data_IF_729112210356
#
_entry.id   IF_729112210356
#
_cell.length_a   1.000
_cell.length_b   1.000
_cell.length_c   1.000
_cell.angle_alpha   90.00
_cell.angle_beta   90.00
_cell.angle_gamma   90.00
#
_symmetry.space_group_name_H-M   'P 1'
#
loop_
_entity.id
_entity.type
_entity.pdbx_description
1 polymer ?
#
# COMPACT_ATOMS: atom_id res chain seq x y z
N UNK A 1 -62.55 -22.23 -30.20
CA UNK A 1 -62.12 -22.23 -28.77
C UNK A 1 -60.47 -22.29 -28.47
N UNK A 2 -59.25 -21.65 -29.08
CA UNK A 2 -58.01 -22.12 -28.68
C UNK A 2 -57.26 -20.77 -29.07
N UNK A 3 -58.29 -19.74 -29.46
CA UNK A 3 -56.99 -18.06 -29.29
C UNK A 3 -57.48 -17.29 -27.89
N UNK A 4 -58.58 -17.67 -27.71
CA UNK A 4 -59.02 -16.81 -26.57
C UNK A 4 -58.26 -16.98 -24.88
N UNK A 5 -57.39 -18.17 -24.66
CA UNK A 5 -56.84 -18.41 -23.87
C UNK A 5 -55.50 -18.17 -23.27
N UNK A 6 -54.87 -17.21 -24.59
CA UNK A 6 -53.56 -16.80 -24.36
C UNK A 6 -53.07 -15.77 -24.45
N UNK A 7 -54.44 -14.49 -23.62
CA UNK A 7 -54.40 -13.30 -23.13
C UNK A 7 -54.24 -13.33 -22.32
N UNK A 8 -55.00 -13.74 -21.29
CA UNK A 8 -54.93 -14.26 -19.50
C UNK A 8 -53.87 -14.09 -19.03
N UNK A 9 -52.30 -14.16 -19.19
CA UNK A 9 -51.19 -14.22 -18.19
C UNK A 9 -50.94 -12.77 -17.29
N UNK A 10 -51.90 -12.47 -16.73
CA UNK A 10 -51.52 -11.37 -15.54
C UNK A 10 -50.16 -11.40 -15.24
N UNK A 11 -48.80 -10.79 -16.13
CA UNK A 11 -47.53 -10.89 -15.55
C UNK A 11 -47.44 -10.10 -14.26
N UNK A 12 -47.57 -10.94 -13.20
CA UNK A 12 -47.30 -10.08 -11.85
C UNK A 12 -46.11 -9.21 -12.07
N UNK A 13 -46.46 -8.18 -12.04
CA UNK A 13 -45.45 -7.16 -12.05
C UNK A 13 -44.26 -7.83 -10.93
N UNK A 14 -43.59 -7.87 -10.99
CA UNK A 14 -42.12 -8.28 -10.24
C UNK A 14 -42.25 -6.67 -9.88
N UNK A 15 -42.19 -5.75 -9.05
CA UNK A 15 -42.10 -5.02 -8.24
C UNK A 15 -40.24 -5.46 -7.71
N UNK A 16 -39.85 -4.71 -8.46
CA UNK A 16 -38.09 -5.07 -8.49
C UNK A 16 -38.60 -3.77 -7.57
N UNK A 17 -38.00 -4.53 -5.86
CA UNK A 17 -37.56 -3.25 -5.06
C UNK A 17 -35.90 -3.04 -5.80
N UNK A 18 -36.41 -1.71 -6.57
CA UNK A 18 -34.93 -0.75 -6.69
C UNK A 18 -34.47 -0.80 -5.00
N UNK A 19 -34.16 -1.02 -4.57
CA UNK A 19 -33.32 -0.50 -3.79
C UNK A 19 -32.63 1.12 -3.73
N UNK A 20 -33.74 1.72 -3.00
CA UNK A 20 -33.80 3.03 -3.23
C UNK A 20 -32.00 3.44 -3.12
N UNK A 21 -30.77 3.04 -4.08
CA UNK A 21 -29.37 4.27 -3.75
C UNK A 21 -29.92 5.43 -3.77
N UNK A 22 -30.38 5.50 -2.35
CA UNK A 22 -30.32 7.01 -1.94
C UNK A 22 -29.08 6.94 -1.31
N UNK A 23 -27.98 7.22 -2.08
CA UNK A 23 -26.61 7.54 -1.76
C UNK A 23 -27.71 8.99 -0.65
N UNK A 24 -27.45 8.36 0.47
CA UNK A 24 -27.38 9.18 1.85
C UNK A 24 -26.32 9.99 2.20
N UNK A 25 -26.29 10.69 1.30
CA UNK A 25 -24.66 11.92 1.21
C UNK A 25 -24.77 12.72 3.38
N UNK A 26 -23.41 12.02 3.89
CA UNK A 26 -23.89 12.11 5.22
C UNK A 26 -24.04 13.41 5.80
N UNK A 27 -24.04 14.58 4.93
CA UNK A 27 -24.33 15.95 5.58
C UNK A 27 -25.56 16.48 5.00
N UNK A 28 -26.39 15.38 4.34
CA UNK A 28 -27.78 15.57 3.68
C UNK A 28 -29.08 15.20 5.12
N UNK A 29 -29.41 16.51 5.99
CA UNK A 29 -30.03 16.29 7.55
C UNK A 29 -31.59 16.20 6.98
N UNK A 30 -32.23 16.60 7.90
CA UNK A 30 -33.72 16.87 7.98
C UNK A 30 -34.04 17.99 7.28
N UNK A 31 -32.93 19.37 7.55
CA UNK A 31 -33.71 20.46 6.85
C UNK A 31 -33.60 20.16 5.46
N UNK A 32 -32.48 19.60 5.06
CA UNK A 32 -32.25 19.69 3.48
C UNK A 32 -34.08 19.07 3.17
N UNK A 33 -34.01 17.38 3.74
CA UNK A 33 -34.95 16.95 3.15
C UNK A 33 -36.01 17.56 3.34
N UNK A 34 -36.68 18.78 4.38
CA UNK A 34 -38.15 19.36 4.34
C UNK A 34 -38.46 20.41 3.15
N UNK A 35 -36.39 21.17 3.22
CA UNK A 35 -36.44 21.91 1.75
C UNK A 35 -37.31 21.13 0.59
N UNK A 36 -36.49 20.48 0.67
CA UNK A 36 -36.61 19.51 -0.86
C UNK A 36 -38.24 19.11 -1.41
N UNK A 37 -39.03 18.93 -0.46
CA UNK A 37 -40.63 18.66 -0.08
C UNK A 37 -41.02 19.95 -0.10
N UNK A 38 -40.99 20.91 0.36
CA UNK A 38 -41.44 22.49 -0.27
C UNK A 38 -41.38 22.35 -1.25
N UNK A 39 -39.88 22.40 -1.84
CA UNK A 39 -39.14 22.73 -3.37
C UNK A 39 -40.53 21.94 -4.44
N UNK A 40 -40.16 20.66 -4.09
CA UNK A 40 -41.08 19.64 -5.07
C UNK A 40 -42.57 19.90 -5.25
N UNK A 41 -43.11 20.32 -3.87
CA UNK A 41 -44.89 20.58 -3.78
C UNK A 41 -45.14 21.71 -4.39
N UNK A 42 -43.84 23.09 -4.60
CA UNK A 42 -44.31 23.86 -5.06
C UNK A 42 -43.85 23.91 -6.64
N UNK A 43 -43.13 23.54 -7.20
CA UNK A 43 -43.02 22.96 -8.52
C UNK A 43 -43.79 22.15 -8.85
N UNK A 44 -44.87 21.00 -8.48
CA UNK A 44 -45.86 20.23 -8.97
C UNK A 44 -46.72 21.47 -9.16
N UNK A 45 -47.04 22.17 -8.27
CA UNK A 45 -47.98 23.60 -8.61
C UNK A 45 -47.66 24.77 -9.78
N UNK A 46 -46.29 25.12 -9.58
CA UNK A 46 -46.48 25.68 -10.81
C UNK A 46 -46.49 24.92 -12.09
N UNK A 47 -46.04 23.53 -12.52
CA UNK A 47 -46.38 22.45 -13.48
C UNK A 47 -48.11 22.79 -14.28
N UNK A 48 -49.00 22.39 -12.90
CA UNK A 48 -50.22 22.78 -12.97
C UNK A 48 -51.03 23.56 -12.90
N UNK A 49 -50.20 25.10 -12.76
CA UNK A 49 -50.99 26.53 -13.22
C UNK A 49 -49.52 27.13 -13.26
N UNK A 50 -49.14 27.42 -14.63
CA UNK A 50 -48.18 27.75 -15.05
C UNK A 50 -47.67 29.45 -15.36
N UNK A 51 -49.13 30.54 -15.57
CA UNK A 51 -49.82 31.61 -15.82
C UNK A 51 -49.52 32.30 -14.59
N UNK A 52 -50.07 32.14 -12.85
CA UNK A 52 -49.44 32.14 -11.83
C UNK A 52 -48.15 33.02 -11.39
N UNK A 53 -47.92 33.74 -11.42
CA UNK A 53 -46.55 34.69 -11.06
C UNK A 53 -46.39 34.70 -9.74
N UNK A 54 -47.11 34.74 -8.68
CA UNK A 54 -47.22 34.30 -7.19
C UNK A 54 -46.66 32.79 -6.74
N UNK A 55 -47.28 31.90 -7.70
CA UNK A 55 -46.59 30.63 -7.36
C UNK A 55 -45.24 30.58 -7.61
N UNK A 56 -44.88 30.65 -9.07
CA UNK A 56 -43.46 30.92 -9.47
C UNK A 56 -42.17 32.13 -8.53
N UNK A 57 -42.83 33.12 -8.25
CA UNK A 57 -41.91 33.50 -7.16
C UNK A 57 -42.03 33.04 -6.40
N UNK A 58 -42.33 32.55 -5.54
CA UNK A 58 -43.16 31.60 -4.57
C UNK A 58 -41.64 30.31 -4.49
N UNK A 59 -42.07 29.61 -5.86
CA UNK A 59 -40.69 28.39 -6.16
C UNK A 59 -39.67 29.27 -6.36
N UNK A 60 -38.99 30.16 -6.97
CA UNK A 60 -38.18 30.56 -6.99
C UNK A 60 -37.50 31.09 -5.84
N UNK A 61 -38.17 31.70 -4.28
CA UNK A 61 -37.77 31.82 -3.23
C UNK A 61 -36.76 31.11 -2.46
N UNK A 62 -38.13 29.69 -2.61
CA UNK A 62 -37.82 28.97 -1.88
C UNK A 62 -36.45 27.39 -2.85
N UNK A 63 -36.41 27.74 -4.17
CA UNK A 63 -35.42 27.09 -4.93
C UNK A 63 -34.12 27.67 -4.33
N UNK A 64 -34.33 28.99 -3.91
CA UNK A 64 -32.69 29.76 -3.43
C UNK A 64 -32.21 29.52 -2.36
N UNK A 65 -33.07 29.56 -1.48
CA UNK A 65 -32.93 29.08 0.07
C UNK A 65 -32.58 27.56 0.20
N UNK A 66 -33.20 26.92 -0.26
CA UNK A 66 -33.41 25.09 -0.40
C UNK A 66 -31.54 24.99 -0.85
N UNK A 67 -30.53 26.17 -2.30
CA UNK A 67 -29.76 25.70 -3.13
C UNK A 67 -28.61 26.49 -2.08
N UNK A 68 -29.04 27.66 -1.01
CA UNK A 68 -27.93 27.87 -0.08
C UNK A 68 -27.43 26.69 0.94
N UNK A 69 -28.57 26.08 1.55
CA UNK A 69 -28.60 25.74 2.58
C UNK A 69 -27.97 24.07 2.15
N UNK A 70 -27.98 23.94 1.05
CA UNK A 70 -27.20 22.55 0.43
C UNK A 70 -25.55 23.06 0.32
N UNK A 71 -25.35 24.20 0.22
CA UNK A 71 -24.19 24.93 0.12
C UNK A 71 -23.60 24.86 1.20
N UNK A 72 -24.35 25.56 2.41
CA UNK A 72 -23.93 25.51 3.12
C UNK A 72 -23.65 24.37 4.49
N UNK A 73 -24.83 23.44 4.33
CA UNK A 73 -24.37 22.18 5.00
C UNK A 73 -23.21 21.26 4.06
N UNK A 74 -22.94 21.64 3.04
CA UNK A 74 -22.01 20.89 2.35
C UNK A 74 -20.37 21.35 2.73
N UNK A 75 -20.00 22.90 2.62
CA UNK A 75 -19.15 23.45 3.74
C UNK A 75 -18.54 22.94 4.96
N UNK A 76 -20.16 23.42 5.61
CA UNK A 76 -20.09 22.63 6.91
C UNK A 76 -19.44 21.20 7.16
N UNK A 77 -19.66 20.64 6.57
CA UNK A 77 -19.36 19.04 6.55
C UNK A 77 -17.85 18.65 6.27
N UNK A 78 -17.38 19.69 5.22
CA UNK A 78 -16.10 19.52 4.64
C UNK A 78 -15.19 20.71 5.75
N UNK A 79 -15.67 21.30 6.20
CA UNK A 79 -14.77 22.32 7.43
C UNK A 79 -14.70 21.24 8.29
N UNK A 80 -15.82 20.63 9.27
CA UNK A 80 -15.59 19.77 10.24
C UNK A 80 -14.70 18.37 10.03
N UNK A 81 -14.34 17.97 8.42
CA UNK A 81 -13.59 16.76 7.98
C UNK A 81 -12.60 17.44 8.15
N UNK A 82 -12.10 18.65 8.07
CA UNK A 82 -10.35 19.31 7.61
C UNK A 82 -9.95 19.61 8.87
N UNK A 83 -11.10 19.89 10.28
CA UNK A 83 -10.70 19.83 11.54
C UNK A 83 -10.21 18.30 12.21
N UNK A 84 -11.26 18.17 12.01
CA UNK A 84 -10.86 16.13 12.45
C UNK A 84 -9.55 15.75 11.51
N UNK A 85 -9.35 16.09 10.04
CA UNK A 85 -7.95 15.68 9.92
C UNK A 85 -6.93 16.04 10.50
N UNK A 86 -6.84 17.92 10.93
CA UNK A 86 -5.73 18.43 11.43
C UNK A 86 -5.76 17.91 12.58
N UNK A 87 -6.23 17.15 13.75
CA UNK A 87 -6.94 17.41 15.17
C UNK A 87 -5.99 15.55 14.96
N UNK A 88 -5.98 14.43 13.72
CA UNK A 88 -5.89 13.46 13.32
C UNK A 88 -4.48 13.46 13.19
N UNK A 89 -3.46 14.69 12.21
CA UNK A 89 -2.27 14.66 11.69
C UNK A 89 -1.27 14.73 13.06
N UNK A 90 -1.36 15.67 13.87
CA UNK A 90 -0.68 15.99 14.91
C UNK A 90 -0.16 14.45 16.04
N UNK A 91 -1.03 13.69 16.05
CA UNK A 91 -0.85 12.27 16.57
C UNK A 91 -0.77 11.13 15.99
N UNK A 92 -0.76 10.47 14.95
CA UNK A 92 -0.39 8.97 14.07
C UNK A 92 -0.47 9.47 12.84
N UNK A 93 0.44 9.17 12.09
CA UNK A 93 0.52 9.60 10.52
C UNK A 93 -0.30 8.19 10.04
N UNK A 94 -0.40 7.17 10.95
CA UNK A 94 -1.33 6.27 9.57
C UNK A 94 -2.92 6.25 10.37
N UNK A 95 -3.18 6.91 10.69
CA UNK A 95 -4.74 7.23 10.91
C UNK A 95 -4.83 8.24 10.19
N UNK A 96 -3.99 9.32 9.53
CA UNK A 96 -4.10 10.23 8.85
C UNK A 96 -4.63 9.83 7.55
N UNK A 97 -3.39 8.59 7.08
CA UNK A 97 -3.72 8.25 5.41
C UNK A 97 -4.94 7.07 5.71
N UNK A 98 -5.65 7.01 6.76
CA UNK A 98 -7.19 6.08 6.65
C UNK A 98 -7.56 6.93 6.42
N UNK A 99 -8.16 8.49 7.17
CA UNK A 99 -8.71 8.94 7.15
C UNK A 99 -9.06 10.09 6.00
N UNK A 100 -7.96 9.93 5.23
CA UNK A 100 -7.54 10.74 3.73
C UNK A 100 -8.12 9.37 3.05
N UNK A 101 -7.75 8.30 2.78
CA UNK A 101 -8.48 7.46 1.81
C UNK A 101 -10.05 7.46 2.44
N UNK A 102 -10.86 7.31 3.29
CA UNK A 102 -11.81 7.13 3.21
C UNK A 102 -12.70 8.64 2.71
N UNK A 103 -11.97 10.02 2.56
CA UNK A 103 -11.99 10.73 1.98
C UNK A 103 -11.98 10.59 0.75
N UNK A 104 -11.31 9.84 0.18
CA UNK A 104 -10.63 10.24 -1.32
C UNK A 104 -12.26 9.22 -2.00
N UNK A 105 -13.12 8.11 -1.48
CA UNK A 105 -14.01 7.55 -1.65
C UNK A 105 -15.14 8.07 -1.79
N UNK A 106 -15.29 9.14 -1.66
CA UNK A 106 -15.88 10.43 -1.88
C UNK A 106 -16.03 11.67 -2.63
N UNK A 107 -14.84 11.66 -3.55
CA UNK A 107 -13.98 12.26 -4.35
C UNK A 107 -13.91 11.19 -5.52
N UNK A 108 -14.63 10.11 -5.93
CA UNK A 108 -14.88 9.27 -6.83
C UNK A 108 -13.21 8.79 -7.05
N UNK A 109 -13.27 7.29 -7.09
CA UNK A 109 -12.52 6.18 -7.54
C UNK A 109 -10.89 6.62 -8.34
N UNK A 110 -9.56 6.76 -7.52
CA UNK A 110 -9.05 6.78 -8.45
C UNK A 110 -8.59 5.65 -9.46
N UNK A 111 -8.90 4.89 -9.12
CA UNK A 111 -8.88 3.24 -10.19
C UNK A 111 -9.36 3.32 -11.72
N UNK A 112 -10.14 4.31 -11.60
CA UNK A 112 -11.01 4.44 -12.85
C UNK A 112 -10.23 5.56 -13.76
N UNK A 113 -8.63 6.25 -13.10
CA UNK A 113 -7.93 6.57 -14.85
C UNK A 113 -6.96 5.35 -14.94
N UNK A 114 -6.75 5.54 -16.01
CA UNK A 114 -5.85 4.53 -16.83
C UNK A 114 -4.61 4.44 -16.33
N UNK A 115 -4.01 3.37 -15.91
CA UNK A 115 -2.67 3.18 -15.93
C UNK A 115 -1.50 3.93 -16.62
N UNK A 116 -0.63 5.08 -15.20
CA UNK A 116 0.21 6.07 -16.56
C UNK A 116 1.07 5.16 -17.54
N UNK A 117 1.19 4.03 -17.24
CA UNK A 117 2.15 2.97 -17.65
C UNK A 117 1.84 1.50 -17.84
N UNK A 118 1.33 0.80 -19.14
CA UNK A 118 1.03 -0.46 -19.55
C UNK A 118 1.24 -1.55 -18.58
N UNK A 119 1.14 -3.05 -18.63
CA UNK A 119 1.88 -3.91 -17.86
C UNK A 119 2.54 -4.42 -18.64
N UNK A 120 2.36 -4.57 -19.80
CA UNK A 120 3.47 -5.04 -20.47
C UNK A 120 4.59 -4.31 -20.64
N UNK A 121 4.50 -2.86 -20.94
CA UNK A 121 5.82 -2.02 -20.95
C UNK A 121 6.43 -2.10 -19.70
N UNK A 122 5.30 -2.53 -18.50
CA UNK A 122 6.42 -2.73 -17.03
C UNK A 122 7.35 -3.89 -16.80
N UNK A 123 6.66 -5.39 -17.60
CA UNK A 123 7.07 -6.71 -17.65
C UNK A 123 8.27 -6.65 -18.83
N UNK A 124 8.30 -5.77 -19.70
CA UNK A 124 9.48 -5.70 -20.55
C UNK A 124 11.10 -4.71 -19.84
N UNK A 125 10.51 -3.94 -19.83
CA UNK A 125 11.39 -3.06 -18.62
C UNK A 125 12.17 -3.62 -17.79
N UNK A 126 11.58 -4.76 -16.99
CA UNK A 126 12.07 -5.42 -15.65
C UNK A 126 13.01 -6.45 -16.39
N UNK A 127 11.98 -6.91 -17.41
CA UNK A 127 12.90 -8.44 -17.84
C UNK A 127 14.58 -7.76 -18.39
N UNK A 128 14.59 -6.84 -18.93
CA UNK A 128 15.64 -5.72 -19.61
C UNK A 128 16.78 -5.45 -18.45
N UNK A 129 16.19 -5.21 -17.69
CA UNK A 129 16.93 -4.54 -16.20
C UNK A 129 17.30 -6.16 -15.83
N UNK A 130 16.46 -7.25 -15.40
CA UNK A 130 17.39 -7.90 -14.99
C UNK A 130 17.86 -9.06 -15.90
N UNK A 131 18.40 -8.49 -17.24
CA UNK A 131 18.93 -9.70 -18.22
C UNK A 131 19.99 -10.20 -17.73
N UNK A 132 20.61 -11.35 -18.12
CA UNK A 132 22.21 -11.63 -17.78
C UNK A 132 22.90 -10.90 -18.89
N UNK A 133 23.97 -9.98 -18.38
CA UNK A 133 24.41 -9.46 -18.64
C UNK A 133 26.02 -10.49 -18.94
N UNK A 134 26.52 -10.10 -20.32
CA UNK A 134 27.70 -11.04 -20.38
C UNK A 134 28.95 -10.29 -19.77
N UNK A 135 29.74 -10.88 -18.72
CA UNK A 135 30.81 -10.56 -18.31
C UNK A 135 31.84 -10.08 -18.76
N UNK A 136 32.32 -8.95 -18.36
CA UNK A 136 33.46 -8.46 -19.54
C UNK A 136 34.76 -9.32 -18.52
N UNK A 137 35.93 -9.60 -19.91
CA UNK A 137 37.21 -10.00 -18.95
C UNK A 137 37.66 -10.03 -17.95
N UNK A 138 38.05 -8.63 -17.30
CA UNK A 138 37.97 -8.32 -15.91
C UNK A 138 37.80 -8.88 -14.93
N UNK A 139 35.82 -8.81 -15.43
CA UNK A 139 34.55 -8.97 -14.43
C UNK A 139 34.88 -10.51 -14.42
N UNK A 140 35.35 -11.35 -15.59
CA UNK A 140 35.74 -12.65 -15.25
C UNK A 140 36.97 -13.55 -14.79
N UNK A 141 38.13 -12.21 -14.61
CA UNK A 141 39.37 -12.81 -13.66
C UNK A 141 38.95 -12.59 -12.13
N UNK A 142 37.89 -11.62 -11.88
CA UNK A 142 37.69 -11.04 -10.59
C UNK A 142 36.68 -12.62 -9.78
N UNK A 143 35.91 -12.75 -10.93
CA UNK A 143 34.87 -14.00 -10.57
C UNK A 143 35.69 -15.17 -9.99
N UNK A 144 36.94 -15.51 -10.89
CA UNK A 144 37.79 -16.73 -10.91
C UNK A 144 38.67 -16.29 -9.07
N UNK A 145 38.81 -15.28 -9.11
CA UNK A 145 39.67 -15.06 -7.94
C UNK A 145 38.66 -15.58 -6.49
N UNK A 146 37.18 -15.01 -6.90
CA UNK A 146 36.25 -15.29 -5.79
C UNK A 146 36.17 -16.67 -5.51
N UNK A 147 35.93 -17.41 -6.88
CA UNK A 147 35.68 -19.04 -6.34
C UNK A 147 36.60 -19.78 -6.14
N UNK A 148 38.09 -19.18 -6.30
CA UNK A 148 39.49 -19.86 -5.03
C UNK A 148 39.29 -19.29 -3.93
N UNK A 149 38.66 -18.35 -3.58
CA UNK A 149 38.34 -18.48 -2.00
C UNK A 149 37.39 -18.89 -1.15
N UNK A 150 36.27 -19.02 -2.64
CA UNK A 150 35.18 -20.25 -2.19
C UNK A 150 35.79 -21.73 -1.48
N UNK A 151 37.09 -21.82 -2.19
CA UNK A 151 37.67 -23.14 -1.17
C UNK A 151 37.42 -23.03 0.23
N UNK A 152 36.16 -24.39 0.79
CA UNK A 152 36.13 -24.12 1.80
C UNK A 152 36.98 -24.53 3.01
N UNK A 153 37.82 -23.10 3.84
CA UNK A 153 38.37 -23.12 4.96
C UNK A 153 36.95 -24.31 5.95
N UNK A 154 37.30 -25.04 6.54
CA UNK A 154 36.88 -25.56 7.63
C UNK A 154 36.58 -24.81 8.93
N UNK A 155 35.53 -24.76 9.53
CA UNK A 155 35.00 -23.96 10.37
C UNK A 155 35.90 -22.47 10.79
N UNK A 156 34.08 -22.03 9.44
CA UNK A 156 34.18 -20.62 9.92
C UNK A 156 32.69 -20.51 10.45
N UNK A 157 32.98 -19.56 11.54
CA UNK A 157 31.95 -19.24 12.49
C UNK A 157 30.53 -18.97 11.86
N UNK A 158 30.34 -17.87 10.69
CA UNK A 158 29.45 -17.73 10.35
C UNK A 158 27.81 -19.21 9.89
N UNK A 159 29.04 -20.04 9.42
CA UNK A 159 28.41 -21.19 9.08
C UNK A 159 27.81 -22.40 10.49
N UNK A 160 28.03 -21.60 11.62
CA UNK A 160 27.36 -22.60 12.81
C UNK A 160 26.21 -22.72 13.18
N UNK A 161 25.41 -23.78 13.36
CA UNK A 161 24.11 -24.06 13.43
C UNK A 161 23.56 -22.80 14.08
N UNK A 162 22.33 -22.02 13.52
CA UNK A 162 21.77 -21.17 14.01
C UNK A 162 21.13 -21.90 15.34
N UNK A 163 21.06 -21.35 16.45
CA UNK A 163 20.08 -21.17 17.92
C UNK A 163 19.35 -20.63 17.57
N UNK A 164 18.31 -21.39 18.67
CA UNK A 164 16.64 -20.69 19.08
C UNK A 164 16.79 -19.60 19.51
N UNK A 165 18.05 -18.92 20.85
CA UNK A 165 18.21 -17.83 20.93
C UNK A 165 18.26 -16.46 19.62
N UNK A 166 19.22 -16.93 18.70
CA UNK A 166 18.81 -16.41 17.22
C UNK A 166 17.90 -16.05 16.87
N UNK A 167 16.89 -17.24 16.83
CA UNK A 167 15.50 -17.04 16.39
C UNK A 167 15.03 -16.16 16.86
N UNK A 168 14.58 -16.09 18.28
CA UNK A 168 14.10 -15.52 18.98
C UNK A 168 14.36 -13.54 19.10
N UNK A 169 15.64 -13.89 19.21
CA UNK A 169 16.32 -12.31 18.59
C UNK A 169 15.72 -11.67 17.43
N UNK A 170 16.17 -12.38 16.28
CA UNK A 170 15.35 -11.90 15.19
C UNK A 170 14.21 -11.42 15.09
N UNK A 171 13.20 -12.61 15.55
CA UNK A 171 11.42 -12.46 15.39
C UNK A 171 11.66 -10.58 16.54
N UNK A 172 12.04 -10.80 17.27
CA UNK A 172 11.65 -9.37 17.66
C UNK A 172 11.72 -8.34 17.00
N UNK A 173 13.17 -7.97 16.13
CA UNK A 173 13.42 -7.09 15.64
C UNK A 173 12.47 -6.92 13.87
N UNK A 174 12.02 -7.71 14.12
CA UNK A 174 10.37 -7.44 12.66
C UNK A 174 10.03 -6.59 13.24
N UNK A 175 9.83 -5.63 12.06
CA UNK A 175 8.51 -4.56 11.84
C UNK A 175 7.74 -4.71 11.81
N UNK A 176 6.44 -4.22 12.30
CA UNK A 176 5.43 -4.13 12.17
C UNK A 176 4.65 -3.13 11.01
N UNK A 177 3.89 -3.87 10.43
CA UNK A 177 2.79 -2.75 9.26
C UNK A 177 3.66 -2.36 7.91
N UNK A 178 4.43 -4.28 7.78
CA UNK A 178 5.59 -4.05 6.26
C UNK A 178 4.67 -4.91 5.76
N UNK A 179 4.75 -4.14 4.05
CA UNK A 179 3.98 -4.96 3.63
C UNK A 179 4.36 -6.66 3.08
N UNK A 180 3.41 -6.90 2.48
CA UNK A 180 3.83 -8.42 2.57
C UNK A 180 3.52 -8.99 1.23
N UNK A 181 4.35 -9.91 1.15
CA UNK A 181 4.20 -10.73 -0.40
C UNK A 181 3.13 -11.24 -0.36
N UNK A 182 2.59 -10.89 -1.52
CA UNK A 182 1.00 -12.28 -1.82
C UNK A 182 -0.02 -12.36 -0.60
N UNK A 183 0.51 -11.01 0.48
CA UNK A 183 -0.52 -10.72 1.53
C UNK A 183 -0.68 -11.97 2.16
N UNK A 184 -0.01 -13.38 2.34
CA UNK A 184 -0.08 -14.57 2.98
C UNK A 184 0.30 -14.61 4.55
N UNK A 185 1.48 -14.18 4.38
CA UNK A 185 2.08 -14.00 5.85
C UNK A 185 2.98 -13.02 6.51
N UNK A 186 2.36 -12.33 7.07
CA UNK A 186 2.73 -11.21 7.69
C UNK A 186 4.20 -10.91 9.10
N UNK A 187 4.91 -9.72 9.31
CA UNK A 187 5.71 -9.72 10.07
C UNK A 187 5.50 -10.19 11.95
N UNK A 188 3.90 -9.86 12.17
CA UNK A 188 3.16 -9.49 13.26
C UNK A 188 2.64 -11.21 13.67
N UNK A 189 2.18 -11.96 12.43
CA UNK A 189 1.66 -13.39 12.37
C UNK A 189 3.46 -13.96 12.87
N UNK A 190 4.54 -13.72 12.67
CA UNK A 190 5.66 -14.44 12.90
C UNK A 190 5.85 -14.13 13.65
N UNK A 191 6.09 -12.95 14.18
CA UNK A 191 6.38 -12.43 15.97
C UNK A 191 4.67 -13.25 17.34
N UNK A 192 4.02 -13.47 16.57
CA UNK A 192 3.17 -14.13 17.22
C UNK A 192 3.58 -15.58 17.34
N UNK A 193 3.91 -16.02 16.30
CA UNK A 193 3.85 -17.61 16.46
C UNK A 193 4.99 -17.77 16.37
N UNK A 194 6.36 -17.40 16.71
CA UNK A 194 7.46 -17.68 17.49
C UNK A 194 7.01 -18.26 18.60
N UNK A 195 6.69 -17.74 19.30
CA UNK A 195 6.07 -18.15 20.76
C UNK A 195 5.48 -20.14 20.80
N UNK A 196 5.37 -20.34 19.90
CA UNK A 196 4.34 -21.25 19.55
C UNK A 196 5.46 -22.62 18.96
N UNK A 197 5.68 -21.91 17.83
CA UNK A 197 6.82 -22.88 16.64
C UNK A 197 8.08 -22.54 16.40
N UNK A 198 8.74 -22.08 17.70
CA UNK A 198 10.10 -21.50 17.74
C UNK A 198 11.24 -22.90 17.42
N UNK A 199 10.25 -24.33 17.87
CA UNK A 199 11.10 -25.65 17.61
C UNK A 199 10.99 -25.87 15.92
N UNK A 200 10.17 -25.39 15.06
CA UNK A 200 10.01 -25.56 14.25
C UNK A 200 10.83 -24.63 12.50
N UNK A 201 10.51 -23.40 12.88
CA UNK A 201 11.73 -22.10 12.57
C UNK A 201 13.03 -22.65 12.84
N UNK A 202 13.39 -22.53 13.87
CA UNK A 202 14.85 -23.19 13.83
C UNK A 202 15.12 -24.29 13.01
N UNK A 203 14.24 -25.70 13.07
CA UNK A 203 14.86 -27.15 12.33
C UNK A 203 14.72 -26.43 10.83
N UNK A 204 13.80 -25.38 9.96
CA UNK A 204 13.52 -25.35 8.60
C UNK A 204 14.67 -24.36 8.71
N UNK A 205 15.24 -23.22 9.67
CA UNK A 205 16.66 -22.56 9.31
C UNK A 205 17.97 -22.84 8.91
N UNK A 206 18.06 -23.98 9.78
CA UNK A 206 19.26 -24.50 9.78
C UNK A 206 18.78 -25.62 8.68
N UNK A 207 17.96 -26.37 8.28
CA UNK A 207 18.20 -27.11 7.35
C UNK A 207 18.21 -26.57 5.91
N UNK A 208 17.62 -25.15 5.65
CA UNK A 208 18.26 -24.11 4.92
C UNK A 208 19.43 -24.14 4.68
N UNK A 209 20.15 -23.71 5.83
CA UNK A 209 21.57 -23.19 6.05
C UNK A 209 22.45 -24.55 6.00
N UNK A 210 22.28 -25.79 6.45
CA UNK A 210 23.22 -26.77 5.91
C UNK A 210 23.42 -27.21 4.87
N UNK A 211 22.03 -27.03 3.90
CA UNK A 211 21.35 -27.90 2.86
C UNK A 211 21.96 -26.53 1.37
N UNK A 212 22.18 -25.87 1.79
CA UNK A 212 22.63 -24.04 1.16
C UNK A 212 21.26 -24.30 0.16
N UNK A 213 20.08 -24.71 0.05
CA UNK A 213 19.02 -25.21 -0.64
C UNK A 213 17.77 -23.76 0.12
N UNK A 214 17.48 -22.61 -0.93
CA UNK A 214 16.92 -21.83 -0.32
C UNK A 214 15.62 -21.94 -1.24
N UNK A 215 14.32 -21.70 -0.65
CA UNK A 215 13.27 -22.52 -1.29
C UNK A 215 12.77 -21.57 -2.15
N UNK A 216 12.05 -22.02 -3.37
CA UNK A 216 11.93 -21.57 -4.79
C UNK A 216 11.09 -20.27 -4.52
N UNK A 217 9.69 -20.73 -3.50
CA UNK A 217 8.49 -19.61 -3.22
C UNK A 217 9.42 -18.42 -2.68
N UNK A 218 10.32 -18.38 -1.83
CA UNK A 218 11.11 -17.44 -1.00
C UNK A 218 11.85 -16.49 -1.59
N UNK A 219 12.36 -16.84 -3.29
CA UNK A 219 12.80 -16.32 -4.29
C UNK A 219 11.84 -15.61 -5.10
N UNK A 220 10.59 -15.67 -5.46
CA UNK A 220 9.32 -14.99 -6.18
C UNK A 220 9.13 -13.56 -5.08
N UNK A 221 9.34 -12.76 -5.65
CA UNK A 221 8.64 -11.28 -5.25
C UNK A 221 7.77 -10.42 -6.39
N UNK A 222 6.97 -9.40 -5.38
CA UNK A 222 5.91 -8.44 -5.96
C UNK A 222 6.80 -7.36 -6.38
N UNK A 223 7.09 -6.87 -7.47
CA UNK A 223 7.58 -5.74 -8.17
C UNK A 223 6.79 -4.84 -7.88
N UNK A 224 6.62 -3.73 -7.20
CA UNK A 224 5.93 -2.54 -6.77
C UNK A 224 6.28 -1.24 -7.68
N UNK A 225 6.36 -0.49 -8.79
CA UNK A 225 6.77 0.58 -8.95
C UNK A 225 6.26 1.76 -8.14
N UNK A 226 7.67 2.56 -7.59
CA UNK A 226 7.13 3.64 -6.88
C UNK A 226 7.79 5.19 -8.14
N UNK A 227 6.71 5.64 -7.82
CA UNK A 227 7.09 6.91 -8.78
C UNK A 227 8.14 8.17 -8.40
N UNK A 228 9.37 8.19 -9.13
CA UNK A 228 10.35 8.97 -8.53
C UNK A 228 10.07 10.09 -8.82
N UNK A 229 10.07 11.34 -10.01
CA UNK A 229 10.11 12.15 -10.77
C UNK A 229 9.68 12.27 -12.39
N UNK A 230 9.51 13.43 -13.16
CA UNK A 230 9.36 13.41 -14.48
C UNK A 230 8.39 13.21 -14.95
N UNK A 231 8.33 12.40 -16.20
CA UNK A 231 7.34 11.69 -17.28
C UNK A 231 7.01 10.46 -16.30
N UNK A 232 5.53 10.57 -15.83
CA UNK A 232 4.97 9.34 -15.52
C UNK A 232 4.74 8.11 -16.47
N UNK A 233 4.56 8.43 -17.61
CA UNK A 233 4.62 7.89 -19.22
C UNK A 233 6.12 6.67 -19.23
N UNK A 234 7.05 7.13 -18.63
CA UNK A 234 8.60 6.55 -18.36
C UNK A 234 8.73 5.33 -17.36
N UNK A 235 8.87 4.48 -17.30
CA UNK A 235 9.31 3.47 -16.50
C UNK A 235 10.51 3.63 -16.00
N UNK A 236 11.36 4.19 -16.22
CA UNK A 236 12.83 5.07 -15.94
C UNK A 236 12.66 5.77 -14.81
N UNK A 237 11.70 6.62 -14.84
CA UNK A 237 11.02 7.22 -13.63
C UNK A 237 10.32 6.93 -12.28
N UNK A 238 10.22 5.48 -12.12
CA UNK A 238 10.08 4.60 -11.45
C UNK A 238 11.39 3.75 -10.12
N UNK A 239 11.03 3.71 -9.14
CA UNK A 239 11.92 2.67 -8.38
C UNK A 239 10.79 1.69 -8.15
N UNK A 240 11.61 -0.02 -8.81
CA UNK A 240 11.13 -1.16 -9.03
C UNK A 240 11.45 -1.63 -7.10
N UNK A 241 10.32 -1.67 -6.40
CA UNK A 241 11.15 -1.73 -5.14
C UNK A 241 9.85 -3.51 -4.99
N UNK A 242 11.15 -4.43 -4.97
CA UNK A 242 10.95 -6.01 -4.37
C UNK A 242 10.00 -5.87 -2.50
N UNK A 243 8.91 -7.06 -2.87
CA UNK A 243 8.51 -7.34 -1.85
C UNK A 243 8.76 -8.57 -2.02
N UNK A 244 9.51 -9.04 -1.32
CA UNK A 244 9.71 -10.98 -0.88
C UNK A 244 9.09 -11.39 0.51
N UNK A 245 9.01 -12.80 0.39
CA UNK A 245 8.98 -13.05 1.61
C UNK A 245 8.93 -13.19 3.10
N UNK A 246 8.30 -12.35 3.91
CA UNK A 246 8.29 -11.98 5.43
C UNK A 246 9.25 -13.16 6.08
N UNK A 247 8.95 -14.58 5.60
CA UNK A 247 9.82 -15.91 6.45
C UNK A 247 11.44 -15.78 5.54
N UNK A 248 11.41 -15.58 4.58
CA UNK A 248 12.78 -15.49 3.71
C UNK A 248 13.42 -14.30 4.28
N UNK A 249 13.01 -13.01 4.65
CA UNK A 249 13.03 -11.39 5.78
C UNK A 249 13.98 -12.02 7.13
N UNK A 250 12.84 -13.12 7.43
CA UNK A 250 13.09 -13.91 8.99
C UNK A 250 14.96 -14.43 8.95
N UNK A 251 14.76 -15.19 8.22
CA UNK A 251 16.36 -15.82 7.83
C UNK A 251 17.11 -15.09 7.68
N UNK A 252 17.31 -14.01 6.35
CA UNK A 252 17.83 -13.26 6.35
C UNK A 252 18.33 -12.44 7.25
N UNK A 253 17.42 -11.86 8.45
CA UNK A 253 17.68 -10.77 9.46
C UNK A 253 18.78 -11.55 10.41
N UNK A 254 18.87 -13.33 10.25
CA UNK A 254 19.48 -13.97 11.28
C UNK A 254 20.74 -14.11 10.83
N UNK A 255 20.85 -14.05 9.53
CA UNK A 255 22.22 -13.77 8.63
C UNK A 255 23.04 -12.99 8.48
N UNK A 256 22.18 -11.52 8.37
CA UNK A 256 22.63 -10.14 8.84
C UNK A 256 22.98 -9.85 10.11
N UNK A 257 22.09 -10.03 11.04
CA UNK A 257 22.98 -10.09 12.43
C UNK A 257 24.67 -11.05 13.02
N UNK A 258 24.94 -11.63 12.41
CA UNK A 258 25.80 -12.99 12.26
C UNK A 258 27.07 -12.17 11.28
N UNK A 259 26.50 -11.16 10.00
CA UNK A 259 27.71 -10.90 8.90
C UNK A 259 27.71 -9.37 9.78
N UNK A 260 26.76 -8.48 10.41
CA UNK A 260 27.21 -7.47 10.96
C UNK A 260 28.51 -7.49 12.12
N UNK A 261 27.80 -8.62 12.95
CA UNK A 261 28.76 -8.30 14.41
C UNK A 261 29.89 -8.91 13.68
N UNK A 262 30.49 -10.44 12.70
CA UNK A 262 31.52 -10.58 12.06
C UNK A 262 32.24 -9.78 11.92
N UNK A 263 31.70 -8.43 10.53
CA UNK A 263 32.13 -7.12 10.50
C UNK A 263 32.88 -6.31 11.26
N UNK A 264 31.98 -6.35 12.65
CA UNK A 264 32.39 -5.37 13.71
C UNK A 264 33.38 -5.57 14.77
N UNK A 265 33.25 -7.13 14.65
CA UNK A 265 34.74 -7.87 15.52
C UNK A 265 35.87 -7.93 14.57
N UNK A 266 36.04 -7.99 13.47
CA UNK A 266 37.02 -8.08 12.88
C UNK A 266 37.29 -6.58 12.12
N UNK A 267 36.80 -5.48 12.33
CA UNK A 267 37.26 -4.19 11.44
C UNK A 267 37.17 -4.23 10.23
N UNK A 268 36.13 -4.94 9.58
CA UNK A 268 36.49 -5.03 7.99
C UNK A 268 35.90 -4.08 7.65
N UNK A 269 34.56 -2.92 8.13
CA UNK A 269 34.16 -2.21 7.26
C UNK A 269 35.36 -0.62 7.57
N UNK A 270 35.39 -0.12 6.46
CA UNK A 270 36.06 1.25 7.15
C UNK A 270 35.34 2.50 7.65
N UNK A 271 35.81 2.79 8.55
CA UNK A 271 35.09 4.32 9.10
C UNK A 271 34.91 4.99 8.11
N UNK A 272 34.96 5.21 7.05
CA UNK A 272 34.24 6.15 6.26
C UNK A 272 32.75 5.48 5.32
N UNK A 273 32.82 4.09 5.45
CA UNK A 273 31.37 3.26 5.09
C UNK A 273 30.65 4.06 6.18
N UNK A 274 29.71 4.99 6.41
CA UNK A 274 28.84 5.07 7.39
C UNK A 274 27.15 4.49 6.94
N UNK A 275 26.75 4.66 5.16
CA UNK A 275 25.91 3.63 4.59
C UNK A 275 25.47 2.41 5.15
N UNK A 276 24.31 2.52 6.01
CA UNK A 276 23.88 1.31 6.71
C UNK A 276 24.86 0.71 7.53
N UNK A 277 25.25 1.63 8.42
CA UNK A 277 25.49 1.14 9.20
C UNK A 277 24.80 1.50 10.66
N UNK A 278 24.75 0.56 11.53
CA UNK A 278 23.91 1.50 13.07
C UNK A 278 24.96 2.78 13.35
N UNK A 279 23.97 3.68 14.39
CA UNK A 279 24.23 4.42 14.72
C UNK A 279 24.70 5.82 13.70
N UNK A 280 24.94 5.68 12.37
CA UNK A 280 25.14 7.02 11.60
C UNK A 280 24.01 7.21 10.99
N UNK A 281 23.90 8.53 10.47
CA UNK A 281 23.09 9.25 9.43
C UNK A 281 23.70 9.99 8.58
N UNK A 282 23.23 10.53 7.27
CA UNK A 282 23.73 10.91 6.14
C UNK A 282 23.85 12.30 6.48
N UNK A 283 23.69 13.01 7.20
CA UNK A 283 24.57 14.15 8.01
C UNK A 283 25.61 14.12 8.44
N UNK A 284 26.98 12.65 9.02
CA UNK A 284 27.80 12.69 9.73
C UNK A 284 28.75 12.93 8.05
N UNK A 285 28.00 12.40 7.37
CA UNK A 285 28.90 12.57 5.85
C UNK A 285 29.62 14.04 5.45
N UNK A 286 28.24 14.57 5.52
CA UNK A 286 28.19 16.44 5.56
C UNK A 286 29.14 16.70 6.32
N UNK A 287 29.14 16.74 7.96
CA UNK A 287 30.06 17.32 8.32
C UNK A 287 31.31 16.97 8.39
N UNK A 288 31.63 15.60 7.87
CA UNK A 288 33.04 15.33 8.07
C UNK A 288 33.49 16.12 6.42
N UNK A 289 32.77 16.39 5.56
CA UNK A 289 33.12 17.16 4.34
C UNK A 289 33.38 18.49 4.64
N UNK A 290 32.56 18.84 5.34
CA UNK A 290 32.05 20.39 5.90
C UNK A 290 33.80 20.95 6.58
N UNK A 291 33.67 20.17 7.49
CA UNK A 291 35.50 20.27 8.95
C UNK A 291 36.66 19.72 8.10
N UNK A 292 36.60 18.67 7.25
CA UNK A 292 37.89 18.65 6.49
C UNK A 292 38.71 19.62 5.09
N UNK A 293 38.31 21.25 5.48
CA UNK A 293 38.70 22.11 4.95
C UNK A 293 39.17 23.05 5.95
#
# INVERSE_FOLDING_TARGET
>A
MHAAKKSMKIKKKKYRNKASNVCNKKWFDKECRLQRHSVRRLANQKHCDPLNTEIRDKYLATLKIYKNTLKRKKELFHEKKLEELERVSENDPNSFWKFLKNMSDDFGDPSMSKPDVSVNSWLTHFQSLHAKHTLETEQNNILQKLTKLEEKTPNNFLDEPISEAEVLSAAKTLKNNKSAYSGKIKNEMLKHSVKILLKLYHKLFNLVLKTGHFPDQWCEGLIAPIFKSGDKTDPNKYRGICMTSCLSKFLCSILNQRLSKFSIDRNIIRPSQIGSQSGHRTADHIFVLKNNN
#
